data_IF_251431438238
#
_entry.id   IF_251431438238
#
_cell.length_a   1.000
_cell.length_b   1.000
_cell.length_c   1.000
_cell.angle_alpha   90.00
_cell.angle_beta   90.00
_cell.angle_gamma   90.00
#
_symmetry.space_group_name_H-M   'P 1'
#
loop_
_entity.id
_entity.type
_entity.pdbx_description
1 polymer ?
#
# COMPACT_ATOMS: atom_id res chain seq x y z
N UNK A 1 11.25 23.30 15.14
CA UNK A 1 10.05 23.87 14.51
C UNK A 1 8.88 23.49 15.30
N UNK A 2 7.97 24.36 16.22
CA UNK A 2 7.42 23.67 17.69
C UNK A 2 5.92 23.35 16.49
N UNK A 3 5.15 22.64 17.11
CA UNK A 3 4.19 21.50 16.20
C UNK A 3 2.94 22.94 16.55
N UNK A 4 3.25 24.21 17.52
CA UNK A 4 2.00 25.51 17.43
C UNK A 4 3.08 26.33 16.46
N UNK A 5 3.67 26.31 15.45
CA UNK A 5 4.26 27.43 14.74
C UNK A 5 3.39 26.58 13.15
N UNK A 6 3.42 25.39 12.95
CA UNK A 6 3.39 25.05 11.76
C UNK A 6 1.64 24.89 11.62
N UNK A 7 0.51 24.49 12.98
CA UNK A 7 -0.80 25.10 12.92
C UNK A 7 -1.02 26.48 12.71
N UNK A 8 -0.48 27.19 13.13
CA UNK A 8 -0.56 28.90 13.09
C UNK A 8 -0.11 29.30 11.49
N UNK A 9 0.53 28.42 11.20
CA UNK A 9 0.81 29.06 9.64
C UNK A 9 -0.40 28.10 8.62
N UNK A 10 -0.48 27.01 8.95
CA UNK A 10 -1.54 26.57 8.21
C UNK A 10 -2.71 27.03 8.78
N UNK A 11 -3.22 27.94 9.33
CA UNK A 11 -4.19 28.57 9.99
C UNK A 11 -4.75 29.63 9.04
N UNK A 12 -3.32 30.45 9.25
CA UNK A 12 -3.14 32.08 8.77
C UNK A 12 -3.16 31.86 7.32
N UNK A 13 -3.14 30.68 6.53
CA UNK A 13 -2.64 30.94 4.90
C UNK A 13 -4.03 30.10 4.20
N UNK A 14 -4.96 30.63 4.05
CA UNK A 14 -6.28 29.84 3.45
C UNK A 14 -5.84 28.91 2.79
N UNK A 15 -4.77 29.19 1.49
CA UNK A 15 -4.59 28.37 0.58
C UNK A 15 -3.83 27.03 0.94
N UNK A 16 -2.98 26.69 2.31
CA UNK A 16 -2.60 25.99 2.71
C UNK A 16 -3.82 25.20 3.62
N UNK A 17 -5.09 25.62 3.93
CA UNK A 17 -5.48 25.11 4.85
C UNK A 17 -6.77 24.23 3.90
N UNK A 18 -7.06 24.70 3.08
CA UNK A 18 -7.85 24.31 1.47
C UNK A 18 -6.82 22.78 0.90
N UNK A 19 -5.67 23.11 0.92
CA UNK A 19 -4.57 21.73 0.25
C UNK A 19 -4.90 20.95 1.16
N UNK A 20 -4.12 21.18 2.35
CA UNK A 20 -4.19 20.09 3.48
C UNK A 20 -5.48 19.26 3.68
N UNK A 21 -6.90 20.00 3.83
CA UNK A 21 -8.12 19.39 3.50
C UNK A 21 -8.50 18.66 2.30
N UNK A 22 -7.84 19.19 1.00
CA UNK A 22 -8.91 18.07 0.14
C UNK A 22 -7.49 17.42 0.15
N UNK A 23 -6.07 17.20 0.18
CA UNK A 23 -5.37 16.04 0.66
C UNK A 23 -5.47 14.81 1.46
N UNK A 24 -6.22 15.53 2.93
CA UNK A 24 -6.90 14.52 3.86
C UNK A 24 -7.87 14.04 3.41
N UNK A 25 -8.90 14.48 2.35
CA UNK A 25 -10.42 13.86 1.77
C UNK A 25 -9.39 12.82 0.79
N UNK A 26 -8.39 13.40 0.34
CA UNK A 26 -7.96 12.37 -1.09
C UNK A 26 -7.65 11.25 -0.45
N UNK A 27 -6.70 11.15 0.55
CA UNK A 27 -6.00 9.72 1.37
C UNK A 27 -7.26 9.40 1.89
N UNK A 28 -8.14 10.03 2.27
CA UNK A 28 -9.63 8.44 3.16
C UNK A 28 -10.07 8.53 2.18
N UNK A 29 -10.85 9.09 0.86
CA UNK A 29 -11.34 8.13 -0.16
C UNK A 29 -10.50 7.31 -0.58
N UNK A 30 -8.89 7.34 -0.90
CA UNK A 30 -7.90 5.98 -1.34
C UNK A 30 -8.09 5.22 -0.39
N UNK A 31 -7.63 5.49 0.69
CA UNK A 31 -7.80 4.32 1.72
C UNK A 31 -9.28 3.55 2.17
N UNK A 32 -10.12 4.27 2.09
CA UNK A 32 -11.58 3.52 1.86
C UNK A 32 -11.64 2.46 0.71
N UNK A 33 -11.83 2.84 -0.38
CA UNK A 33 -11.58 1.92 -1.16
C UNK A 33 -10.36 0.89 -1.73
N UNK A 34 -9.02 1.29 -1.27
CA UNK A 34 -7.74 0.31 -0.70
C UNK A 34 -8.62 -0.78 -0.26
N UNK A 35 -9.02 -0.44 1.25
CA UNK A 35 -9.09 -1.87 2.08
C UNK A 35 -10.46 -2.62 1.42
N UNK A 36 -11.35 -2.13 0.26
CA UNK A 36 -11.78 -3.17 -0.39
C UNK A 36 -11.56 -3.88 -1.55
N UNK A 37 -10.66 -3.20 -2.06
CA UNK A 37 -9.85 -3.49 -3.46
C UNK A 37 -8.65 -5.13 -2.77
N UNK A 38 -8.09 -4.41 -1.66
CA UNK A 38 -7.06 -5.79 -0.91
C UNK A 38 -7.57 -7.00 -0.94
N UNK A 39 -9.00 -7.23 -0.79
CA UNK A 39 -9.44 -8.55 -0.25
C UNK A 39 -9.25 -9.43 -2.07
N UNK A 40 -9.48 -8.81 -2.84
CA UNK A 40 -9.42 -9.38 -4.29
C UNK A 40 -8.44 -9.31 -4.72
N UNK A 41 -7.16 -8.33 -4.50
CA UNK A 41 -5.32 -8.72 -4.17
C UNK A 41 -5.15 -9.93 -3.69
N UNK A 42 -5.44 -10.53 -2.27
CA UNK A 42 -4.85 -11.40 -1.39
C UNK A 42 -5.65 -12.76 -2.30
N UNK A 43 -7.39 -12.87 -2.71
CA UNK A 43 -7.69 -13.44 -3.52
C UNK A 43 -6.60 -14.06 -4.43
N UNK A 44 -6.47 -13.19 -5.55
CA UNK A 44 -5.79 -13.39 -6.64
C UNK A 44 -4.13 -13.98 -6.30
N UNK A 45 -3.53 -13.46 -5.32
CA UNK A 45 -2.33 -14.13 -5.43
C UNK A 45 -2.59 -15.46 -4.35
N UNK A 46 -3.64 -15.98 -3.80
CA UNK A 46 -3.93 -17.35 -3.18
C UNK A 46 -3.93 -18.02 -4.47
N UNK A 47 -5.06 -17.84 -5.28
CA UNK A 47 -4.97 -18.65 -6.78
C UNK A 47 -4.10 -18.67 -7.32
N UNK A 48 -2.84 -17.85 -7.61
CA UNK A 48 -1.60 -17.52 -8.07
C UNK A 48 -0.71 -18.59 -7.64
N UNK A 49 -0.71 -18.79 -6.14
CA UNK A 49 -0.01 -19.56 -5.55
C UNK A 49 -0.83 -21.47 -5.72
N UNK A 50 -1.54 -20.77 -5.48
CA UNK A 50 -2.72 -22.70 -5.87
C UNK A 50 -2.31 -23.47 -7.16
N UNK A 51 -2.30 -22.22 -8.09
CA UNK A 51 -1.30 -22.69 -9.40
C UNK A 51 -0.74 -23.20 -9.69
N UNK A 52 0.44 -22.21 -8.96
CA UNK A 52 1.56 -23.05 -8.79
C UNK A 52 2.06 -24.23 -7.84
N UNK A 53 1.24 -24.36 -6.99
CA UNK A 53 1.21 -25.78 -6.44
C UNK A 53 0.62 -27.03 -7.12
N UNK A 54 -0.60 -26.62 -7.74
CA UNK A 54 -0.89 -27.60 -8.91
C UNK A 54 -0.08 -27.74 -10.00
N UNK A 55 0.76 -26.66 -10.60
CA UNK A 55 1.58 -27.06 -11.43
C UNK A 55 2.78 -28.09 -10.85
N UNK A 56 3.87 -27.52 -9.80
CA UNK A 56 4.45 -28.41 -9.35
C UNK A 56 4.15 -29.77 -9.25
N UNK A 57 3.02 -30.48 -8.45
CA UNK A 57 2.13 -31.46 -8.52
C UNK A 57 1.72 -32.35 -10.29
N UNK A 58 1.80 -31.62 -11.03
CA UNK A 58 1.71 -32.36 -12.19
C UNK A 58 3.13 -32.65 -12.45
N UNK A 59 4.47 -31.96 -12.32
CA UNK A 59 5.60 -32.04 -12.78
C UNK A 59 6.29 -33.71 -11.92
N UNK A 60 5.47 -33.97 -11.22
CA UNK A 60 6.31 -35.29 -10.74
C UNK A 60 8.03 -35.14 -10.17
N UNK A 61 8.40 -34.03 -10.07
CA UNK A 61 9.57 -33.37 -9.58
C UNK A 61 10.40 -32.47 -8.46
N UNK A 62 11.11 -32.80 -7.65
CA UNK A 62 11.62 -31.88 -6.60
C UNK A 62 11.45 -30.54 -6.30
N UNK A 63 10.50 -30.44 -5.31
CA UNK A 63 9.84 -28.78 -5.05
C UNK A 63 11.37 -28.22 -4.48
N UNK A 64 12.69 -28.90 -4.18
CA UNK A 64 13.81 -27.81 -4.05
C UNK A 64 14.72 -26.99 -5.09
N UNK A 65 14.33 -27.65 -6.53
CA UNK A 65 14.49 -27.26 -7.87
C UNK A 65 14.02 -25.80 -8.34
N UNK A 66 12.63 -25.88 -7.63
CA UNK A 66 11.52 -24.60 -7.97
C UNK A 66 11.91 -23.77 -6.54
N UNK A 67 11.90 -23.71 -5.55
CA UNK A 67 12.06 -22.91 -4.61
C UNK A 67 13.18 -21.97 -4.71
N UNK A 68 14.58 -22.44 -4.77
CA UNK A 68 15.74 -21.92 -5.62
C UNK A 68 15.74 -21.45 -6.32
N UNK A 69 15.29 -20.99 -7.45
CA UNK A 69 14.92 -20.67 -8.78
C UNK A 69 13.45 -19.44 -8.77
N UNK A 70 12.68 -19.51 -8.06
CA UNK A 70 11.85 -18.64 -7.49
C UNK A 70 12.30 -17.78 -6.55
N UNK A 71 12.64 -18.01 -5.30
CA UNK A 71 13.72 -17.24 -4.05
C UNK A 71 14.45 -16.53 -4.42
N UNK A 72 15.89 -17.22 -5.62
CA UNK A 72 16.67 -16.12 -6.25
C UNK A 72 16.38 -15.17 -6.88
N UNK A 73 15.60 -15.31 -7.99
CA UNK A 73 14.97 -14.26 -8.60
C UNK A 73 13.88 -12.82 -7.34
N UNK A 74 13.52 -13.55 -6.37
CA UNK A 74 12.79 -12.24 -5.76
C UNK A 74 13.74 -11.22 -5.25
N UNK A 75 14.82 -11.64 -5.06
CA UNK A 75 16.16 -10.91 -4.26
C UNK A 75 16.42 -9.96 -5.68
N UNK A 76 15.82 -10.03 -6.78
CA UNK A 76 16.76 -8.89 -7.97
C UNK A 76 15.36 -8.24 -7.89
N UNK A 77 13.83 -8.27 -7.58
CA UNK A 77 13.19 -7.18 -7.79
C UNK A 77 13.51 -6.60 -6.57
N UNK A 78 14.01 -6.75 -5.30
CA UNK A 78 14.11 -5.74 -3.62
C UNK A 78 14.13 -4.25 -4.03
N UNK A 79 15.30 -4.01 -4.72
CA UNK A 79 15.55 -2.45 -5.05
C UNK A 79 14.57 -1.75 -6.19
N UNK A 80 13.77 -1.77 -7.24
CA UNK A 80 12.72 -1.67 -7.64
C UNK A 80 11.26 -1.52 -6.20
N UNK A 81 11.22 -2.34 -5.86
CA UNK A 81 10.09 -2.81 -4.95
C UNK A 81 10.39 -1.43 -3.89
N UNK A 82 11.70 -1.48 -3.37
CA UNK A 82 12.19 -0.62 -2.03
C UNK A 82 12.10 1.02 -2.57
N UNK A 83 12.31 1.08 -3.94
CA UNK A 83 12.11 2.57 -5.02
C UNK A 83 10.56 2.77 -4.78
N UNK A 84 9.93 1.98 -5.28
CA UNK A 84 8.46 2.24 -5.72
C UNK A 84 7.71 2.55 -4.02
N UNK A 85 8.40 2.00 -2.83
CA UNK A 85 7.88 2.26 -1.67
C UNK A 85 8.31 3.50 -0.68
N UNK A 86 9.33 3.95 -1.03
CA UNK A 86 10.01 5.21 -0.87
C UNK A 86 9.50 6.33 -1.51
N UNK A 87 8.94 6.33 -3.04
CA UNK A 87 7.89 7.19 -3.99
C UNK A 87 6.69 6.72 -3.10
N UNK A 88 5.99 6.08 -3.23
CA UNK A 88 5.03 5.96 -2.77
C UNK A 88 4.92 6.84 -1.25
N UNK A 89 5.49 6.31 -0.42
CA UNK A 89 6.04 6.79 0.72
C UNK A 89 6.20 8.40 1.10
N UNK A 90 6.87 8.63 0.03
CA UNK A 90 7.00 9.99 -0.47
C UNK A 90 5.62 10.83 -0.89
N UNK A 91 5.18 10.70 -1.45
CA UNK A 91 3.68 10.57 -1.64
C UNK A 91 2.40 10.64 -0.97
N UNK A 92 2.63 10.11 -0.06
CA UNK A 92 1.98 9.98 0.89
C UNK A 92 2.60 10.64 2.52
N UNK A 93 2.42 11.97 2.14
CA UNK A 93 2.74 12.66 3.27
C UNK A 93 1.86 13.60 4.25
N UNK A 94 2.10 13.37 5.78
CA UNK A 94 0.98 14.48 6.41
C UNK A 94 -0.16 14.48 6.22
N UNK A 95 -0.79 15.06 5.81
CA UNK A 95 -2.53 14.91 6.03
C UNK A 95 -2.70 13.55 5.33
N UNK A 96 -2.41 13.69 3.88
CA UNK A 96 -3.15 12.35 3.11
C UNK A 96 -2.54 11.05 3.78
N UNK A 97 -1.58 10.51 4.56
CA UNK A 97 -1.45 9.38 5.23
C UNK A 97 -2.76 9.58 6.38
N UNK A 98 -2.71 10.09 7.29
CA UNK A 98 -3.55 10.35 8.16
C UNK A 98 -5.07 9.76 7.48
N UNK A 99 -5.56 10.74 6.34
CA UNK A 99 -6.47 10.36 5.66
C UNK A 99 -6.94 9.16 5.04
N UNK A 100 -5.78 8.81 4.77
CA UNK A 100 -5.76 7.35 4.27
C UNK A 100 -5.70 6.42 5.04
N UNK A 101 -4.78 6.49 6.47
CA UNK A 101 -5.10 5.55 7.54
C UNK A 101 -6.63 5.22 8.34
N UNK A 102 -7.26 6.32 8.11
CA UNK A 102 -8.74 6.33 8.88
C UNK A 102 -9.65 6.08 7.98
N UNK A 103 -9.50 6.52 6.42
CA UNK A 103 -10.34 5.48 5.16
C UNK A 103 -10.32 4.21 5.20
N UNK A 104 -9.34 3.80 5.51
CA UNK A 104 -8.94 2.03 5.36
C UNK A 104 -9.38 1.76 6.56
N UNK A 105 -9.53 2.13 8.01
CA UNK A 105 -9.68 1.44 9.16
C UNK A 105 -11.45 1.65 9.11
N UNK A 106 -11.72 2.92 8.04
CA UNK A 106 -13.25 3.13 7.88
C UNK A 106 -13.90 2.00 7.10
N UNK A 107 -13.33 1.69 5.70
CA UNK A 107 -13.24 0.69 4.93
C UNK A 107 -13.32 -0.61 5.62
N UNK A 108 -12.37 -1.11 6.47
CA UNK A 108 -12.26 -2.31 7.06
C UNK A 108 -13.50 -2.51 8.05
N UNK A 109 -14.18 -1.35 9.15
CA UNK A 109 -15.20 -1.55 9.61
C UNK A 109 -16.14 -2.03 9.03
N UNK A 110 -16.73 -0.95 7.96
CA UNK A 110 -17.60 -0.80 6.84
C UNK A 110 -17.75 -1.82 6.75
N UNK A 111 -18.45 -3.35 6.61
CA UNK A 111 -18.20 -4.66 5.68
C UNK A 111 -18.85 -4.30 4.25
#
# INVERSE_FOLDING_TARGET
MAIGDTLSVILSNNKILVATLLQFLMGLGLGYYFAKAVKYLIALILVMIAGALLNIWGFGGSIDNILTKYVSNIAQYRDEVLTLLKIFGAMLVGPILIGFIIGVIIGLTRK
#
